data_IF_946062305349
#
_entry.id   IF_946062305349
#
_cell.length_a   1.000
_cell.length_b   1.000
_cell.length_c   1.000
_cell.angle_alpha   90.00
_cell.angle_beta   90.00
_cell.angle_gamma   90.00
#
_symmetry.space_group_name_H-M   'P 1'
#
loop_
_entity.id
_entity.type
_entity.pdbx_description
1 polymer ?
#
# COMPACT_ATOMS: atom_id res chain seq x y z
N UNK A 1 4.34 9.33 4.44
CA UNK A 1 3.30 8.26 4.03
C UNK A 1 4.32 7.10 4.43
N UNK A 2 4.26 6.29 5.33
CA UNK A 2 5.16 5.26 5.86
C UNK A 2 4.98 3.59 5.05
N UNK A 3 6.06 2.84 5.37
CA UNK A 3 6.23 1.44 4.43
C UNK A 3 6.56 0.47 5.71
N UNK A 4 6.32 -0.73 5.46
CA UNK A 4 7.12 -1.69 5.95
C UNK A 4 7.97 -2.65 5.12
N UNK A 5 8.40 -2.02 4.61
CA UNK A 5 9.51 -2.05 3.17
C UNK A 5 10.64 -2.46 4.15
N UNK A 6 11.29 -3.50 4.02
CA UNK A 6 12.28 -4.01 5.04
C UNK A 6 13.60 -4.41 3.44
N UNK A 7 14.91 -4.18 3.15
CA UNK A 7 15.88 -4.85 2.25
C UNK A 7 15.60 -6.22 2.42
N UNK A 8 15.68 -6.85 3.46
CA UNK A 8 15.86 -8.46 4.01
C UNK A 8 14.39 -9.48 3.56
N UNK A 9 13.16 -8.80 3.29
CA UNK A 9 12.36 -9.28 2.73
C UNK A 9 12.25 -10.05 0.91
N UNK A 10 11.91 -11.27 0.94
CA UNK A 10 12.09 -11.61 -0.28
C UNK A 10 11.04 -11.20 -1.49
N UNK A 11 11.69 -11.27 -2.53
CA UNK A 11 11.07 -10.32 -3.76
C UNK A 11 9.29 -10.45 -3.67
N UNK A 12 8.65 -11.90 -3.32
CA UNK A 12 7.41 -12.21 -3.63
C UNK A 12 6.89 -11.62 -2.08
N UNK A 13 7.51 -11.60 -0.27
CA UNK A 13 6.75 -11.31 -0.01
C UNK A 13 6.20 -10.07 -0.25
N UNK A 14 4.85 -10.18 0.42
CA UNK A 14 3.84 -8.49 0.68
C UNK A 14 4.91 -8.01 1.18
N UNK A 15 4.62 -6.70 1.32
CA UNK A 15 4.42 -5.56 2.16
C UNK A 15 3.64 -4.14 2.26
N UNK A 16 3.15 -3.81 2.80
CA UNK A 16 2.00 -2.46 3.00
C UNK A 16 2.80 -1.08 3.31
N UNK A 17 1.84 0.27 2.71
CA UNK A 17 2.63 0.88 2.39
C UNK A 17 1.43 1.82 2.34
N UNK A 18 1.73 3.82 2.60
CA UNK A 18 0.81 4.19 2.34
C UNK A 18 0.08 4.51 3.47
N UNK A 19 0.54 4.50 4.62
CA UNK A 19 -0.01 5.10 5.94
C UNK A 19 0.26 5.65 6.35
N UNK A 20 -0.22 6.27 7.79
CA UNK A 20 0.43 7.20 9.02
C UNK A 20 0.56 5.83 9.98
N UNK A 21 1.64 6.42 10.70
CA UNK A 21 2.20 5.26 12.07
C UNK A 21 1.98 6.14 13.51
N UNK A 22 1.23 5.45 14.39
CA UNK A 22 1.36 5.91 15.90
C UNK A 22 2.69 5.96 16.12
N UNK A 23 2.59 6.35 17.66
CA UNK A 23 3.69 6.20 18.31
C UNK A 23 4.83 4.87 19.08
N UNK A 24 3.55 3.79 18.93
CA UNK A 24 4.30 2.69 18.69
C UNK A 24 4.54 1.76 17.44
N UNK A 25 4.44 2.88 16.20
CA UNK A 25 5.28 2.24 15.12
C UNK A 25 4.05 1.82 13.93
N UNK A 26 3.25 1.45 14.93
CA UNK A 26 1.83 0.54 14.15
C UNK A 26 0.98 1.78 13.02
N UNK A 27 0.36 1.10 11.98
CA UNK A 27 -0.39 1.59 11.10
C UNK A 27 -1.70 2.29 11.64
N UNK A 28 -1.81 3.17 11.50
CA UNK A 28 -3.25 4.47 12.13
C UNK A 28 -4.20 4.06 10.83
N UNK A 29 -5.13 2.89 11.32
CA UNK A 29 -6.39 2.56 10.54
C UNK A 29 -7.13 3.34 11.10
N UNK A 30 -7.49 3.77 9.85
CA UNK A 30 -8.97 4.63 9.68
C UNK A 30 -10.57 4.28 10.64
N UNK A 31 -11.17 4.62 11.19
CA UNK A 31 -12.76 3.72 11.69
C UNK A 31 -13.41 3.78 10.78
N UNK A 32 -13.45 4.89 9.74
CA UNK A 32 -14.13 5.42 8.55
C UNK A 32 -14.97 6.70 8.32
N UNK A 33 -14.57 7.46 9.81
CA UNK A 33 -15.08 8.23 9.80
C UNK A 33 -14.19 9.66 9.84
N UNK A 34 -13.21 9.53 9.85
CA UNK A 34 -12.22 10.25 9.56
C UNK A 34 -12.33 11.33 8.17
N UNK A 35 -11.85 12.52 8.40
CA UNK A 35 -12.32 13.48 7.28
C UNK A 35 -11.15 12.85 5.65
N UNK A 36 -10.25 12.71 6.22
CA UNK A 36 -9.13 12.03 5.49
C UNK A 36 -8.99 10.44 5.12
N UNK A 37 -9.35 10.07 4.00
CA UNK A 37 -9.60 8.70 3.50
C UNK A 37 -8.47 8.17 3.88
N UNK A 38 -8.03 6.64 5.18
CA UNK A 38 -7.51 5.66 4.80
C UNK A 38 -6.94 5.37 3.50
N UNK A 39 -5.24 5.55 3.53
CA UNK A 39 -4.90 4.97 2.03
C UNK A 39 -4.16 3.47 2.80
N UNK A 40 -4.38 2.47 2.62
CA UNK A 40 -3.37 1.27 2.21
C UNK A 40 -2.86 0.60 0.86
N UNK A 41 -1.55 0.16 1.01
CA UNK A 41 -1.50 0.10 -0.17
C UNK A 41 -0.86 -1.41 -0.23
N UNK A 42 -0.87 -2.29 -0.70
CA UNK A 42 0.50 -3.52 -0.64
C UNK A 42 1.22 -3.92 -2.00
N UNK A 43 2.45 -3.91 -2.08
CA UNK A 43 2.77 -4.82 -3.02
C UNK A 43 4.09 -5.80 -2.92
N UNK A 44 4.68 -6.19 -3.87
CA UNK A 44 6.22 -6.74 -3.45
C UNK A 44 7.28 -6.43 -4.36
N UNK A 45 8.24 -6.49 -4.06
CA UNK A 45 9.51 -5.84 -4.84
C UNK A 45 9.62 -6.12 -6.14
N UNK A 46 9.34 -7.70 -6.29
CA UNK A 46 9.11 -8.28 -7.82
C UNK A 46 7.85 -7.45 -8.52
N UNK A 47 6.94 -6.95 -7.78
CA UNK A 47 5.81 -6.14 -8.53
C UNK A 47 6.47 -4.46 -8.72
N UNK A 48 7.26 -4.09 -7.90
CA UNK A 48 7.50 -2.87 -8.12
C UNK A 48 8.63 -2.59 -9.14
N UNK A 49 9.41 -3.81 -9.36
CA UNK A 49 10.18 -3.71 -10.00
C UNK A 49 10.18 -4.00 -11.75
N UNK A 50 8.73 -4.71 -11.47
CA UNK A 50 7.82 -4.70 -12.78
C UNK A 50 7.60 -3.61 -13.64
N UNK A 51 7.14 -2.49 -12.50
CA UNK A 51 6.77 -1.14 -13.07
C UNK A 51 7.57 -0.11 -14.05
N UNK A 52 9.02 -0.91 -14.39
CA UNK A 52 10.06 -0.03 -14.47
C UNK A 52 9.92 -0.72 -16.33
N UNK A 53 9.34 -1.65 -16.67
CA UNK A 53 8.91 -1.99 -17.82
C UNK A 53 8.20 -1.11 -18.75
N UNK A 54 8.87 -1.94 -19.79
CA UNK A 54 7.48 -0.58 -20.82
C UNK A 54 6.50 -0.98 -21.11
N UNK A 55 5.14 -0.48 -21.05
CA UNK A 55 4.00 -0.28 -21.06
C UNK A 55 3.08 -1.53 -21.44
N UNK A 56 4.02 -1.70 -22.82
CA UNK A 56 3.65 -3.12 -24.17
C UNK A 56 3.70 -4.10 -23.64
N UNK A 57 4.61 -4.27 -22.43
CA UNK A 57 5.32 -5.75 -21.90
C UNK A 57 5.06 -5.97 -20.19
N UNK A 58 3.97 -5.27 -19.65
CA UNK A 58 3.65 -5.51 -18.44
C UNK A 58 2.20 -4.12 -17.99
N UNK A 59 1.52 -5.04 -17.86
CA UNK A 59 0.08 -4.58 -17.09
C UNK A 59 0.38 -4.44 -15.79
N UNK A 60 0.44 -3.40 -14.98
CA UNK A 60 0.16 -3.64 -14.03
C UNK A 60 -1.55 -3.05 -13.40
N UNK A 61 -1.93 -4.05 -12.49
CA UNK A 61 -2.77 -3.97 -11.72
C UNK A 61 -3.64 -3.65 -11.04
N UNK A 62 -3.87 -2.66 -10.60
CA UNK A 62 -4.17 -2.15 -8.81
C UNK A 62 -5.30 -2.17 -8.81
N UNK A 63 -5.66 -2.90 -7.51
CA UNK A 63 -7.16 -2.61 -6.86
C UNK A 63 -7.17 -1.65 -5.82
N UNK A 64 -8.23 -1.29 -5.95
CA UNK A 64 -8.46 -0.30 -4.57
C UNK A 64 -9.67 -0.42 -3.70
N UNK A 65 -9.98 -0.65 -2.81
CA UNK A 65 -11.54 -0.79 -1.90
C UNK A 65 -11.50 0.49 -1.34
N UNK A 66 -12.44 0.79 -1.22
CA UNK A 66 -13.00 2.23 -0.70
C UNK A 66 -14.18 2.05 0.47
N UNK A 67 -14.16 2.67 2.14
CA UNK A 67 -15.08 2.49 2.48
C UNK A 67 -16.00 4.03 2.32
N UNK A 68 -17.33 3.84 1.56
CA UNK A 68 -17.78 5.30 1.66
C UNK A 68 -18.85 5.00 2.48
N UNK A 69 -18.82 5.91 3.61
CA UNK A 69 -19.80 6.42 4.81
C UNK A 69 -20.67 7.49 4.46
N UNK A 70 -21.57 7.14 3.76
CA UNK A 70 -23.13 7.80 3.66
C UNK A 70 -23.35 8.18 5.17
N UNK A 71 -23.57 9.84 5.47
CA UNK A 71 -23.68 10.37 6.21
C UNK A 71 -25.53 10.22 7.02
#
# INVERSE_FOLDING_TARGET
MESRYCPELDDLTPFSFGYKLDNDGNPVLGDGNDEDPFILAFSTKYMLRQLDRSPGEFVFHMDASFKLTTK
#
